data_IF_805727845353
#
_entry.id   IF_805727845353
#
_cell.length_a   1.000
_cell.length_b   1.000
_cell.length_c   1.000
_cell.angle_alpha   90.00
_cell.angle_beta   90.00
_cell.angle_gamma   90.00
#
_symmetry.space_group_name_H-M   'P 1'
#
loop_
_entity.id
_entity.type
_entity.pdbx_description
1 polymer ?
#
# COMPACT_ATOMS: atom_id res chain seq x y z
N UNK A 1 23.72 -60.02 19.79
CA UNK A 1 23.25 -58.92 20.62
C UNK A 1 24.74 -57.88 20.23
N UNK A 2 24.60 -56.57 20.76
CA UNK A 2 25.15 -55.42 20.23
C UNK A 2 25.18 -55.09 18.90
N UNK A 3 23.91 -54.14 18.75
CA UNK A 3 24.10 -53.05 17.78
C UNK A 3 25.26 -52.23 17.39
N UNK A 4 26.11 -51.47 16.71
CA UNK A 4 25.98 -50.37 16.28
C UNK A 4 25.87 -49.63 14.95
N UNK A 5 24.76 -49.06 14.78
CA UNK A 5 24.29 -47.76 13.87
C UNK A 5 25.23 -46.46 14.11
N UNK A 6 25.91 -45.85 13.16
CA UNK A 6 26.55 -45.02 12.88
C UNK A 6 25.71 -44.33 11.66
N UNK A 7 24.40 -43.35 11.97
CA UNK A 7 24.05 -42.50 10.64
C UNK A 7 24.69 -41.05 10.59
N UNK A 8 25.48 -41.30 9.58
CA UNK A 8 25.64 -39.70 9.05
C UNK A 8 24.61 -38.38 9.11
N UNK A 9 24.64 -38.28 9.88
CA UNK A 9 23.87 -36.88 10.16
C UNK A 9 24.24 -35.58 9.58
N UNK A 10 23.65 -34.93 8.50
CA UNK A 10 23.57 -33.48 7.56
C UNK A 10 24.07 -32.81 8.96
N UNK A 11 24.63 -31.68 8.12
CA UNK A 11 24.56 -30.10 8.06
C UNK A 11 24.73 -29.48 6.38
N UNK A 12 23.93 -29.52 6.02
CA UNK A 12 23.62 -28.25 4.74
C UNK A 12 23.46 -26.80 5.85
N UNK A 13 24.43 -26.29 5.98
CA UNK A 13 23.85 -24.91 6.53
C UNK A 13 23.28 -23.84 4.85
N UNK A 14 21.97 -24.06 5.04
CA UNK A 14 21.13 -22.84 4.46
C UNK A 14 21.44 -21.77 4.95
N UNK A 15 22.96 -21.33 4.38
CA UNK A 15 22.42 -19.57 4.80
C UNK A 15 21.60 -18.69 4.27
N UNK A 16 20.34 -19.05 4.54
CA UNK A 16 18.94 -17.94 4.13
C UNK A 16 19.82 -16.69 3.61
N UNK A 17 20.52 -16.30 3.21
CA UNK A 17 20.99 -14.75 2.71
C UNK A 17 19.34 -14.07 2.66
N UNK A 18 19.18 -13.57 3.69
CA UNK A 18 17.90 -12.47 4.05
C UNK A 18 18.11 -11.37 3.18
N UNK A 19 18.02 -11.40 2.23
CA UNK A 19 17.97 -10.20 1.29
C UNK A 19 17.43 -8.79 1.86
N UNK A 20 18.04 -7.93 3.00
CA UNK A 20 17.39 -6.78 3.81
C UNK A 20 16.49 -6.03 2.26
N UNK A 21 15.43 -6.59 1.53
CA UNK A 21 15.10 -5.93 0.51
C UNK A 21 13.67 -5.24 1.19
N UNK A 22 13.55 -4.09 -0.08
CA UNK A 22 12.18 -3.20 0.12
C UNK A 22 11.40 -4.63 -0.54
N UNK A 23 10.72 -4.57 0.31
CA UNK A 23 9.04 -5.32 0.29
C UNK A 23 8.43 -4.70 -0.94
N UNK A 24 8.32 -4.61 -2.23
CA UNK A 24 7.61 -3.65 -2.96
C UNK A 24 6.21 -3.67 -2.59
N UNK A 25 5.30 -2.88 -2.71
CA UNK A 25 3.87 -3.03 -2.12
C UNK A 25 3.03 -3.62 -3.34
N UNK A 26 2.04 -4.50 -3.74
CA UNK A 26 1.57 -4.84 -4.78
C UNK A 26 0.06 -4.17 -5.29
N UNK A 27 0.26 -3.98 -6.16
CA UNK A 27 -1.09 -3.18 -6.99
C UNK A 27 -1.67 -4.06 -7.95
N UNK A 28 -2.83 -4.03 -7.49
CA UNK A 28 -3.84 -4.73 -8.50
C UNK A 28 -5.08 -4.15 -8.35
N UNK A 29 -6.42 -4.26 -9.28
CA UNK A 29 -7.64 -4.15 -9.41
C UNK A 29 -8.54 -5.07 -8.10
N UNK A 30 -8.77 -4.29 -6.98
CA UNK A 30 -9.39 -4.86 -5.93
C UNK A 30 -10.42 -6.16 -6.37
N UNK A 31 -11.37 -6.68 -5.81
CA UNK A 31 -12.44 -7.40 -6.00
C UNK A 31 -13.30 -6.89 -5.39
N UNK A 32 -14.52 -6.42 -6.06
CA UNK A 32 -15.63 -5.01 -5.77
C UNK A 32 -16.66 -6.47 -5.57
N UNK A 33 -17.92 -6.23 -4.72
CA UNK A 33 -19.01 -6.98 -5.08
C UNK A 33 -20.08 -6.08 -6.37
N UNK A 34 -21.04 -6.51 -6.72
CA UNK A 34 -21.81 -5.85 -7.99
C UNK A 34 -21.61 -4.67 -7.67
N UNK A 35 -21.96 -4.48 -6.90
CA UNK A 35 -22.81 -2.60 -6.65
C UNK A 35 -22.13 -1.70 -5.94
N UNK A 36 -20.57 -2.02 -5.63
CA UNK A 36 -19.87 -1.29 -6.05
C UNK A 36 -18.80 -1.27 -6.69
N UNK A 37 -18.20 -1.61 -8.01
CA UNK A 37 -17.74 -1.59 -8.76
C UNK A 37 -18.08 -0.38 -9.80
N UNK A 38 -16.88 -0.05 -9.71
CA UNK A 38 -16.61 1.27 -10.40
C UNK A 38 -15.36 1.22 -11.21
N UNK A 39 -15.22 0.69 -12.45
CA UNK A 39 -13.97 0.26 -12.91
C UNK A 39 -12.82 1.89 -13.30
N UNK A 40 -13.91 3.05 -13.45
CA UNK A 40 -12.86 4.03 -13.81
C UNK A 40 -12.51 4.54 -12.07
N UNK A 41 -12.79 4.39 -11.24
CA UNK A 41 -12.28 4.63 -9.60
C UNK A 41 -10.76 3.64 -9.71
N UNK A 42 -11.45 2.34 -10.58
CA UNK A 42 -10.34 1.34 -9.49
C UNK A 42 -9.12 2.27 -10.77
N UNK A 43 -9.34 1.94 -11.70
CA UNK A 43 -7.92 2.23 -12.78
C UNK A 43 -7.21 3.08 -12.32
N UNK A 44 -7.97 4.72 -12.04
CA UNK A 44 -6.85 5.60 -11.85
C UNK A 44 -6.52 5.43 -9.89
N UNK A 45 -7.10 3.98 -9.10
CA UNK A 45 -6.49 4.42 -8.16
C UNK A 45 -5.08 3.67 -8.54
N UNK A 46 -4.96 2.59 -8.93
CA UNK A 46 -4.00 1.78 -9.62
C UNK A 46 -2.56 2.45 -10.05
N UNK A 47 -3.45 3.79 -10.79
CA UNK A 47 -2.12 4.04 -11.41
C UNK A 47 -1.53 5.17 -10.76
N UNK A 48 -2.61 5.44 -9.94
CA UNK A 48 -1.94 6.85 -8.45
C UNK A 48 -1.18 5.74 -7.71
N UNK A 49 -1.48 5.02 -7.06
CA UNK A 49 -0.80 3.87 -6.21
C UNK A 49 0.64 3.42 -7.00
N UNK A 50 0.66 2.98 -8.23
CA UNK A 50 1.75 2.71 -9.00
C UNK A 50 2.79 3.76 -8.84
N UNK A 51 1.77 5.28 -9.58
CA UNK A 51 2.97 6.30 -9.78
C UNK A 51 3.92 6.62 -7.96
N UNK A 52 2.88 6.22 -7.35
CA UNK A 52 3.62 7.02 -5.66
C UNK A 52 4.41 5.46 -5.22
N UNK A 53 3.86 4.57 -5.76
CA UNK A 53 4.93 3.77 -5.26
C UNK A 53 6.59 3.79 -5.44
N UNK A 54 6.55 3.94 -6.87
CA UNK A 54 7.86 4.05 -7.53
C UNK A 54 8.56 5.11 -7.27
N UNK A 55 7.80 6.76 -7.32
CA UNK A 55 8.46 7.62 -6.90
C UNK A 55 8.75 8.28 -5.53
N UNK A 56 7.85 7.28 -4.56
CA UNK A 56 7.80 8.29 -3.17
C UNK A 56 7.89 7.22 -1.92
N UNK A 57 7.48 5.30 -2.14
CA UNK A 57 7.34 4.64 -1.27
C UNK A 57 8.79 4.21 -1.59
N UNK A 58 9.30 3.38 -2.20
CA UNK A 58 10.65 2.81 -2.68
C UNK A 58 11.79 3.31 -2.59
N UNK A 59 11.85 4.98 -3.04
CA UNK A 59 12.85 6.02 -2.13
C UNK A 59 13.14 6.02 -0.94
N UNK A 60 12.02 6.02 -0.39
CA UNK A 60 12.18 6.34 1.22
C UNK A 60 11.92 5.10 2.10
N UNK A 61 11.57 3.58 1.62
CA UNK A 61 11.59 3.05 2.10
C UNK A 61 13.35 2.60 2.16
N UNK A 62 14.19 2.67 0.94
CA UNK A 62 15.13 2.38 0.95
C UNK A 62 16.55 2.97 1.80
N UNK A 63 15.89 4.16 2.51
CA UNK A 63 15.96 5.70 2.96
C UNK A 63 17.21 6.28 2.50
N UNK A 64 16.87 6.00 0.76
CA UNK A 64 17.47 7.34 0.07
C UNK A 64 17.07 8.92 0.60
N UNK A 65 18.02 9.53 0.38
CA UNK A 65 17.60 10.85 0.12
C UNK A 65 16.52 11.56 -0.69
N UNK A 66 15.63 12.48 0.29
CA UNK A 66 14.29 12.78 -1.12
C UNK A 66 15.00 13.62 -2.02
N UNK A 67 14.55 13.23 -3.23
CA UNK A 67 14.94 14.14 -4.29
C UNK A 67 13.50 14.96 -5.03
N UNK A 68 12.22 14.59 -4.18
CA UNK A 68 11.53 15.21 -5.15
C UNK A 68 10.27 15.96 -3.44
N UNK A 69 9.18 16.32 -3.83
CA UNK A 69 8.50 16.65 -3.22
C UNK A 69 7.25 15.66 -1.94
N UNK A 70 7.09 14.40 -2.96
CA UNK A 70 6.54 13.34 -2.63
C UNK A 70 7.22 12.57 -1.47
N UNK A 71 8.52 12.31 -1.92
CA UNK A 71 9.84 11.39 -1.08
C UNK A 71 10.22 12.77 0.23
N UNK A 72 9.51 13.88 0.10
CA UNK A 72 9.92 14.76 1.38
C UNK A 72 9.14 14.77 1.93
N UNK A 73 7.41 15.00 1.68
CA UNK A 73 6.86 15.33 2.73
C UNK A 73 6.35 13.96 3.25
N UNK A 74 6.69 12.22 2.40
CA UNK A 74 6.91 11.24 3.16
C UNK A 74 8.02 11.05 4.40
N UNK A 75 9.01 11.51 3.94
CA UNK A 75 10.17 11.47 5.09
C UNK A 75 9.67 12.32 6.04
N UNK A 76 9.50 13.49 6.13
CA UNK A 76 9.18 14.39 7.30
C UNK A 76 8.09 13.65 8.10
N UNK A 77 7.11 12.98 7.45
CA UNK A 77 6.16 12.34 8.39
C UNK A 77 6.80 11.90 9.10
N UNK A 78 7.65 10.72 8.47
CA UNK A 78 8.19 9.71 8.95
C UNK A 78 9.16 9.63 10.13
N UNK A 79 9.91 10.87 10.05
CA UNK A 79 10.81 11.45 10.65
C UNK A 79 10.28 12.16 12.09
N UNK A 80 9.20 12.78 12.29
CA UNK A 80 8.04 13.91 12.92
C UNK A 80 7.85 12.25 14.09
N UNK A 81 7.33 11.05 13.47
CA UNK A 81 6.90 9.99 14.30
C UNK A 81 8.14 8.90 15.03
N UNK A 82 8.88 8.75 14.13
CA UNK A 82 9.96 7.86 14.21
C UNK A 82 11.58 8.42 13.93
N UNK A 83 11.68 9.39 14.49
CA UNK A 83 12.57 9.59 13.81
C UNK A 83 13.74 9.20 12.41
N UNK A 84 14.66 8.13 12.73
CA UNK A 84 15.38 8.02 11.54
C UNK A 84 15.20 6.11 11.54
N UNK A 85 14.23 5.98 13.01
CA UNK A 85 14.11 4.60 12.90
C UNK A 85 12.96 4.00 12.47
N UNK A 86 12.11 4.48 11.92
CA UNK A 86 11.32 3.74 10.46
C UNK A 86 11.78 2.46 10.07
N UNK A 87 10.78 1.68 10.16
CA UNK A 87 11.08 0.76 9.34
C UNK A 87 9.52 0.59 7.98
N UNK A 88 9.48 -0.58 7.26
CA UNK A 88 8.68 -0.23 5.92
C UNK A 88 7.61 -0.41 6.39
N UNK A 89 6.84 -1.04 7.56
CA UNK A 89 5.57 -0.45 8.23
C UNK A 89 4.99 0.74 8.57
N UNK A 90 5.72 1.31 9.14
CA UNK A 90 5.77 3.03 9.50
C UNK A 90 5.91 3.69 7.95
N UNK A 91 6.30 3.37 6.97
CA UNK A 91 6.39 3.79 5.49
C UNK A 91 5.04 3.25 4.93
N UNK A 92 4.54 2.18 4.87
CA UNK A 92 3.08 2.01 4.75
C UNK A 92 1.72 2.55 5.21
N UNK A 93 2.16 2.99 6.15
CA UNK A 93 1.23 3.71 7.54
C UNK A 93 0.94 4.77 7.03
N UNK A 94 2.37 5.80 7.08
CA UNK A 94 2.46 7.11 6.60
C UNK A 94 1.82 7.31 5.00
N UNK A 95 2.45 6.43 4.00
CA UNK A 95 1.97 6.43 2.50
C UNK A 95 0.63 6.29 2.47
N UNK A 96 -0.44 5.60 3.02
CA UNK A 96 -2.29 5.69 3.39
C UNK A 96 -2.11 6.99 3.41
N UNK A 97 -1.88 7.17 4.46
CA UNK A 97 -2.65 9.18 5.14
C UNK A 97 -2.19 9.78 3.72
N UNK A 98 -1.07 10.06 3.33
CA UNK A 98 -0.33 10.80 2.16
C UNK A 98 -1.18 10.54 0.50
N UNK A 99 -0.85 9.14 0.53
CA UNK A 99 -1.58 8.64 -0.63
C UNK A 99 -3.73 9.07 -1.07
N UNK A 100 -3.70 8.24 0.07
CA UNK A 100 -5.30 8.77 0.17
C UNK A 100 -5.84 10.08 0.23
N UNK A 101 -5.28 10.95 0.07
CA UNK A 101 -5.29 12.81 0.65
C UNK A 101 -5.22 13.25 -0.84
N UNK A 102 -4.85 12.63 -1.98
CA UNK A 102 -4.49 12.92 -3.52
C UNK A 102 -6.10 12.19 -3.96
N UNK A 103 -6.14 10.77 -3.77
CA UNK A 103 -7.24 9.98 -4.15
C UNK A 103 -8.27 10.41 -3.95
N UNK A 104 -8.60 10.80 -2.44
CA UNK A 104 -10.05 11.70 -2.05
C UNK A 104 -10.39 12.75 -2.80
N UNK A 105 -9.05 13.60 -2.91
CA UNK A 105 -9.60 14.15 -4.13
C UNK A 105 -10.51 13.75 -5.35
N UNK A 106 -9.54 13.58 -6.22
CA UNK A 106 -9.22 13.10 -7.42
C UNK A 106 -10.87 11.75 -7.05
N UNK A 107 -11.04 11.05 -6.34
CA UNK A 107 -12.36 10.66 -6.72
C UNK A 107 -13.66 11.53 -6.49
N UNK A 108 -13.29 12.47 -5.76
CA UNK A 108 -14.32 13.58 -5.68
C UNK A 108 -15.05 14.34 -6.71
N UNK A 109 -13.88 14.89 -7.73
CA UNK A 109 -13.72 15.45 -8.76
C UNK A 109 -14.38 14.46 -9.34
N UNK A 110 -13.37 13.33 -10.29
CA UNK A 110 -14.58 12.21 -10.92
C UNK A 110 -16.33 12.30 -10.34
N UNK A 111 -16.41 11.89 -9.34
CA UNK A 111 -18.11 11.87 -9.12
C UNK A 111 -18.86 13.20 -9.56
N UNK A 112 -18.20 14.21 -9.59
CA UNK A 112 -18.94 15.28 -9.91
C UNK A 112 -18.84 15.74 -11.85
N UNK A 113 -17.68 15.29 -12.39
CA UNK A 113 -17.31 15.61 -13.70
C UNK A 113 -17.29 14.19 -14.30
N UNK A 114 -17.16 13.15 -14.11
CA UNK A 114 -16.93 12.03 -15.03
C UNK A 114 -18.44 11.32 -15.10
N UNK A 115 -19.10 11.63 -16.20
CA UNK A 115 -20.35 10.53 -16.16
C UNK A 115 -20.42 9.37 -15.81
N UNK A 116 -19.58 8.29 -16.14
CA UNK A 116 -19.47 6.71 -16.10
C UNK A 116 -19.98 6.81 -14.20
N UNK A 117 -18.76 7.56 -13.69
CA UNK A 117 -18.67 7.74 -12.01
C UNK A 117 -20.18 7.68 -11.68
N UNK A 118 -20.74 9.73 -12.01
CA UNK A 118 -21.84 9.61 -11.70
C UNK A 118 -22.34 8.91 -11.93
N UNK A 119 -22.91 8.15 -12.95
CA UNK A 119 -23.96 7.63 -13.34
C UNK A 119 -24.37 6.17 -12.35
N UNK A 120 -22.85 5.48 -12.14
CA UNK A 120 -22.66 4.37 -10.79
C UNK A 120 -23.29 4.91 -9.33
N UNK A 121 -22.84 5.80 -9.45
CA UNK A 121 -23.29 6.74 -8.09
C UNK A 121 -24.80 7.09 -7.71
N UNK A 122 -25.53 7.12 -8.90
CA UNK A 122 -26.80 7.62 -9.37
C UNK A 122 -27.58 6.53 -9.27
N UNK A 123 -27.32 5.23 -9.28
CA UNK A 123 -27.64 3.97 -9.70
C UNK A 123 -27.51 3.44 -8.15
N UNK A 124 -27.23 4.02 -7.29
CA UNK A 124 -27.08 3.50 -5.64
C UNK A 124 -25.66 2.73 -5.56
N UNK A 125 -24.76 2.74 -6.29
CA UNK A 125 -23.37 2.59 -6.02
C UNK A 125 -23.11 2.72 -4.63
N UNK A 126 -22.71 3.94 -3.93
CA UNK A 126 -22.60 4.31 -3.01
C UNK A 126 -23.91 5.10 -2.33
N UNK A 127 -23.96 5.65 -1.28
CA UNK A 127 -25.33 6.05 -0.13
C UNK A 127 -24.97 7.40 0.17
N UNK A 128 -23.24 7.72 0.21
CA UNK A 128 -22.64 8.76 0.74
C UNK A 128 -21.62 9.01 0.11
N UNK A 129 -20.72 10.14 -0.03
CA UNK A 129 -19.27 9.78 -0.53
C UNK A 129 -18.39 9.63 0.59
N UNK A 130 -18.99 9.61 1.82
CA UNK A 130 -17.70 9.38 2.99
C UNK A 130 -17.71 7.65 2.86
N UNK A 131 -19.22 6.98 2.64
CA UNK A 131 -18.96 5.42 2.09
C UNK A 131 -18.05 5.43 1.47
N UNK A 132 -17.94 5.91 0.05
CA UNK A 132 -17.42 5.74 -0.76
C UNK A 132 -15.83 5.97 -0.71
N UNK A 133 -15.46 6.92 -0.35
CA UNK A 133 -13.98 7.09 0.09
C UNK A 133 -13.36 5.92 0.94
N UNK A 134 -14.44 5.61 2.36
CA UNK A 134 -13.83 4.83 3.40
C UNK A 134 -13.71 3.39 2.32
N UNK A 135 -14.62 3.23 1.56
CA UNK A 135 -14.56 1.66 0.73
C UNK A 135 -13.34 1.65 -0.08
N UNK A 136 -12.88 2.55 -0.79
CA UNK A 136 -11.67 2.86 -1.11
C UNK A 136 -10.75 2.51 -0.68
N UNK A 137 -10.82 3.35 0.45
CA UNK A 137 -9.23 3.20 1.65
C UNK A 137 -9.12 2.06 2.21
N UNK A 138 -9.98 1.42 2.53
CA UNK A 138 -10.26 -0.29 3.10
C UNK A 138 -9.58 -1.41 1.67
N UNK A 139 -10.08 -1.10 0.59
CA UNK A 139 -9.74 -2.30 -0.54
C UNK A 139 -8.08 -1.80 -1.34
N UNK A 140 -7.69 -0.73 -1.09
CA UNK A 140 -6.43 -0.08 -1.84
C UNK A 140 -5.40 0.26 -0.70
N UNK A 141 -6.02 0.24 0.93
CA UNK A 141 -4.35 0.57 1.52
C UNK A 141 -2.94 -0.21 1.11
N UNK A 142 -1.93 0.38 1.82
CA UNK A 142 -0.89 -0.19 1.61
C UNK A 142 -0.44 -1.36 2.91
N UNK A 143 -1.01 -2.52 2.59
CA UNK A 143 -0.56 -3.68 4.07
C UNK A 143 0.28 -2.93 5.10
N UNK A 144 -0.40 -3.04 5.97
CA UNK A 144 0.22 -2.76 7.48
C UNK A 144 0.15 -4.06 8.48
N UNK A 145 1.27 -4.68 8.86
CA UNK A 145 1.34 -5.34 9.99
C UNK A 145 0.82 -4.67 11.47
N UNK A 146 -0.06 -4.58 12.25
CA UNK A 146 -0.33 -4.44 13.46
C UNK A 146 0.22 -4.55 13.90
N UNK A 147 1.49 -3.96 14.80
CA UNK A 147 2.61 -3.80 15.52
C UNK A 147 1.72 -4.47 16.96
N UNK A 148 2.07 -6.04 17.04
CA UNK A 148 1.44 -6.49 19.10
C UNK A 148 2.34 -5.86 19.94
N UNK A 149 1.97 -4.63 20.18
CA UNK A 149 2.81 -4.09 21.90
C UNK A 149 2.79 -4.92 23.41
#
# INVERSE_FOLDING_TARGET
>A
MKLRVLAFATMTAALLTGCSGVVKPTVEVANHDSDHNIPAIDEMIVAYKTDYINKCYIPVAKKHPPENQCQSELFQMLERSYHLDYNQNHVAMASNKLLFKDIDAKIIEMSRNDPEVRNAIRAGAFTSTSEMLSYYHEKYQFDTQVEQY
#
